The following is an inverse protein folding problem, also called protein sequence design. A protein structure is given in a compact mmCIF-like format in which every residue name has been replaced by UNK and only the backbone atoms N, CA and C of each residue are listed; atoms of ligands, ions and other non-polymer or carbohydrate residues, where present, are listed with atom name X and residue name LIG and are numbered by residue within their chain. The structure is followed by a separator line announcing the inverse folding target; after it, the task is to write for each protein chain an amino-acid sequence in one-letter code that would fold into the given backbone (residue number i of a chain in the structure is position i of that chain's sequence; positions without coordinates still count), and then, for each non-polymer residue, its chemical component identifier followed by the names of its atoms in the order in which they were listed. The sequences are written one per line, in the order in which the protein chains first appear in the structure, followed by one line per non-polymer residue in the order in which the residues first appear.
data_IF_415466672546
#
_entry.id   IF_415466672546
#
_cell.length_a   1.000
_cell.length_b   1.000
_cell.length_c   1.000
_cell.angle_alpha   90.00
_cell.angle_beta   90.00
_cell.angle_gamma   90.00
#
_symmetry.space_group_name_H-M   'P 1'
#
loop_
_entity.id
_entity.type
_entity.pdbx_description
1 polymer ?
#
# COMPACT_ATOMS: atom_id res chain seq x y z
N UNK A 1 -0.87 13.68 65.67
CA UNK A 1 0.23 13.22 65.03
C UNK A 1 0.56 11.87 64.35
N UNK A 2 0.08 11.12 64.02
CA UNK A 2 0.75 9.72 63.09
C UNK A 2 0.73 9.85 61.83
N UNK A 3 1.56 9.88 61.18
CA UNK A 3 1.80 10.13 59.47
C UNK A 3 0.81 8.96 58.47
N UNK A 4 0.18 9.17 57.64
CA UNK A 4 -0.13 8.00 56.51
C UNK A 4 0.62 7.45 55.92
N UNK A 5 0.38 5.99 55.56
CA UNK A 5 1.44 5.01 55.10
C UNK A 5 1.80 5.58 53.77
N UNK A 6 2.90 6.05 53.48
CA UNK A 6 3.31 6.52 51.84
C UNK A 6 3.32 4.65 50.94
N UNK A 7 2.30 4.55 50.26
CA UNK A 7 2.35 3.71 49.14
C UNK A 7 3.22 2.99 48.69
N UNK A 8 4.66 2.63 48.69
CA UNK A 8 5.54 2.56 48.46
C UNK A 8 5.26 1.38 47.33
N UNK A 9 4.85 2.01 45.96
CA UNK A 9 5.18 1.53 45.00
C UNK A 9 6.17 0.23 44.76
N UNK A 10 6.03 -0.68 44.55
CA UNK A 10 7.62 -1.40 44.73
C UNK A 10 8.20 -1.37 43.37
N UNK A 11 8.50 -0.10 42.73
CA UNK A 11 8.84 -0.09 41.75
C UNK A 11 9.79 -1.05 40.77
N UNK A 12 10.67 -1.50 41.68
CA UNK A 12 11.46 -2.97 41.29
C UNK A 12 10.84 -4.58 40.46
N UNK A 13 10.14 -4.43 41.69
CA UNK A 13 9.10 -5.74 41.00
C UNK A 13 8.25 -5.29 39.39
N UNK A 14 8.28 -3.93 39.16
CA UNK A 14 7.32 -3.65 38.10
C UNK A 14 8.04 -3.58 37.04
N UNK A 15 9.85 -3.38 37.50
CA UNK A 15 10.65 -3.27 36.03
C UNK A 15 11.42 -4.82 36.07
N UNK A 16 11.45 -5.38 37.04
CA UNK A 16 11.59 -7.01 36.87
C UNK A 16 10.90 -7.34 35.83
N UNK A 17 9.30 -7.24 35.90
CA UNK A 17 8.37 -8.29 35.06
C UNK A 17 8.07 -7.69 33.81
N UNK A 18 8.32 -6.53 33.50
CA UNK A 18 8.48 -6.14 31.82
C UNK A 18 9.61 -6.63 31.54
N UNK A 19 10.75 -6.85 32.24
CA UNK A 19 12.43 -7.25 31.76
C UNK A 19 11.92 -8.87 31.59
N UNK A 20 11.05 -8.97 32.36
CA UNK A 20 10.58 -10.59 31.96
C UNK A 20 9.75 -10.74 30.66
N UNK A 21 9.14 -9.90 30.84
CA UNK A 21 7.87 -10.19 29.40
C UNK A 21 8.42 -9.65 28.45
N UNK A 22 9.49 -8.56 28.57
CA UNK A 22 10.58 -8.49 27.12
C UNK A 22 11.23 -9.31 26.54
N UNK A 23 11.55 -10.08 27.63
CA UNK A 23 12.94 -11.35 27.19
C UNK A 23 12.07 -12.71 26.87
N UNK A 24 11.01 -12.84 27.55
CA UNK A 24 9.77 -13.91 26.85
C UNK A 24 9.18 -13.39 25.59
N UNK A 25 9.01 -12.31 25.25
CA UNK A 25 8.26 -11.90 23.81
C UNK A 25 9.78 -11.97 22.81
N UNK A 26 10.62 -11.61 23.33
CA UNK A 26 12.04 -11.80 21.94
C UNK A 26 12.49 -13.44 22.53
N UNK A 27 12.22 -14.15 23.65
CA UNK A 27 12.27 -15.60 23.03
C UNK A 27 11.86 -16.48 22.08
N UNK A 28 10.71 -15.95 22.76
CA UNK A 28 9.46 -16.07 21.30
C UNK A 28 9.51 -15.72 19.92
N UNK A 29 10.57 -14.03 20.01
CA UNK A 29 11.12 -14.08 18.55
C UNK A 29 11.78 -14.39 17.80
N UNK A 30 12.95 -14.73 18.91
CA UNK A 30 14.44 -15.28 18.58
C UNK A 30 13.72 -17.09 18.36
N UNK A 31 12.80 -17.76 18.99
CA UNK A 31 12.68 -19.20 18.06
C UNK A 31 11.48 -18.82 16.71
N UNK A 32 12.56 -18.58 15.81
CA UNK A 32 11.90 -18.66 14.39
C UNK A 32 12.13 -19.95 14.03
N UNK A 33 11.37 -20.74 14.12
CA UNK A 33 11.63 -22.11 14.21
C UNK A 33 11.03 -22.89 12.67
N UNK A 34 11.94 -22.99 12.10
CA UNK A 34 12.26 -23.09 10.43
C UNK A 34 12.01 -24.71 10.50
N UNK A 35 11.54 -25.65 11.43
CA UNK A 35 11.04 -26.71 11.78
C UNK A 35 10.06 -27.00 12.59
N UNK A 36 9.00 -26.45 12.60
CA UNK A 36 7.72 -26.19 13.40
C UNK A 36 6.75 -25.33 12.73
N UNK A 37 6.84 -25.06 11.41
CA UNK A 37 5.46 -24.10 10.88
C UNK A 37 4.02 -25.16 10.88
N UNK A 38 3.13 -24.72 12.00
CA UNK A 38 2.36 -25.26 12.15
C UNK A 38 1.49 -25.84 10.68
N UNK A 39 0.84 -26.79 10.23
CA UNK A 39 0.02 -27.04 9.22
C UNK A 39 -1.22 -26.07 9.18
N UNK A 40 -0.97 -24.96 8.05
CA UNK A 40 -2.10 -24.55 7.61
C UNK A 40 -3.15 -24.85 7.38
N UNK A 41 -4.07 -24.61 8.06
CA UNK A 41 -5.31 -24.72 7.95
C UNK A 41 -6.29 -24.30 6.34
N UNK A 42 -6.80 -24.95 5.64
CA UNK A 42 -7.56 -24.78 4.47
C UNK A 42 -7.58 -23.19 4.25
N UNK A 43 -8.47 -22.78 5.41
CA UNK A 43 -8.60 -21.20 5.62
C UNK A 43 -7.50 -20.28 5.26
N UNK A 44 -6.76 -20.73 6.47
CA UNK A 44 -5.21 -19.55 6.35
C UNK A 44 -4.78 -19.93 4.58
N UNK A 45 -3.98 -20.95 3.92
CA UNK A 45 -3.78 -21.11 3.07
C UNK A 45 -4.59 -20.30 1.25
N UNK A 46 -6.06 -20.15 1.91
CA UNK A 46 -6.78 -19.28 0.98
C UNK A 46 -6.80 -17.73 1.19
N UNK A 47 -6.50 -17.41 2.34
CA UNK A 47 -6.25 -15.67 2.87
C UNK A 47 -4.67 -15.63 2.40
N UNK A 48 -3.94 -16.66 2.27
CA UNK A 48 -2.43 -16.20 2.30
C UNK A 48 -2.46 -16.20 0.67
N UNK A 49 -3.57 -16.86 -0.37
CA UNK A 49 -3.36 -16.83 -1.53
C UNK A 49 -3.73 -15.22 -2.52
N UNK A 50 -4.99 -14.92 -1.68
CA UNK A 50 -5.92 -13.37 -1.21
C UNK A 50 -5.19 -12.74 -0.91
N UNK A 51 -4.04 -12.46 0.21
CA UNK A 51 -3.14 -11.46 0.25
C UNK A 51 -1.55 -11.11 -0.50
N UNK A 52 -1.41 -12.76 -1.37
CA UNK A 52 -0.55 -12.52 -2.61
C UNK A 52 -0.77 -11.59 -3.71
N UNK A 53 -2.67 -11.72 -4.12
CA UNK A 53 -3.01 -11.37 -5.12
C UNK A 53 -3.40 -10.10 -4.38
N UNK A 54 -3.50 -9.60 -3.95
CA UNK A 54 -3.77 -8.27 -3.16
C UNK A 54 -2.18 -7.08 -3.31
N UNK A 55 -1.32 -8.11 -2.81
CA UNK A 55 -0.26 -7.55 -3.25
C UNK A 55 0.90 -6.98 -4.54
N UNK A 56 0.10 -8.29 -5.56
CA UNK A 56 0.53 -8.46 -6.56
C UNK A 56 -0.40 -7.14 -7.73
N UNK A 57 -1.45 -7.17 -7.32
CA UNK A 57 -2.57 -6.05 -7.43
C UNK A 57 -2.47 -4.46 -7.36
N UNK A 58 -1.60 -4.10 -6.10
CA UNK A 58 -0.69 -3.46 -6.01
C UNK A 58 -0.07 -2.26 -6.72
N UNK A 59 1.38 -3.67 -7.45
CA UNK A 59 2.15 -3.58 -8.04
C UNK A 59 1.66 -3.05 -9.66
N UNK A 60 0.95 -3.53 -10.30
CA UNK A 60 0.04 -3.53 -10.86
C UNK A 60 -1.07 -2.39 -11.37
N UNK A 61 -0.70 -1.71 -10.21
CA UNK A 61 -1.77 -0.21 -10.24
C UNK A 61 -0.35 0.34 -11.09
N UNK A 62 0.64 0.58 -11.10
CA UNK A 62 1.25 1.05 -12.64
C UNK A 62 2.02 2.39 -11.38
N UNK A 63 1.83 2.79 -10.10
CA UNK A 63 2.54 3.76 -9.63
C UNK A 63 4.03 3.45 -9.41
N UNK A 64 4.45 2.40 -9.11
CA UNK A 64 5.85 1.85 -9.44
C UNK A 64 6.99 2.36 -10.81
N UNK A 65 6.02 2.37 -11.97
CA UNK A 65 6.61 2.95 -13.29
C UNK A 65 6.11 4.39 -13.66
N UNK A 66 5.27 5.03 -12.66
CA UNK A 66 4.90 6.69 -12.59
C UNK A 66 5.89 7.19 -11.39
N UNK A 67 6.41 6.36 -10.39
CA UNK A 67 7.59 7.07 -9.97
C UNK A 67 8.70 6.90 -10.53
N UNK A 68 9.16 6.06 -11.21
CA UNK A 68 10.36 5.38 -11.65
C UNK A 68 10.46 6.81 -12.80
N UNK A 69 9.64 7.04 -13.66
CA UNK A 69 9.44 7.74 -14.95
C UNK A 69 8.99 9.13 -14.02
N UNK A 70 9.29 9.50 -13.16
CA UNK A 70 8.56 10.90 -12.31
C UNK A 70 9.61 12.14 -13.00
N UNK A 71 11.20 11.97 -12.83
CA UNK A 71 11.48 13.02 -13.23
C UNK A 71 11.43 13.92 -14.86
N UNK A 72 11.21 12.45 -15.49
CA UNK A 72 10.75 12.73 -16.79
C UNK A 72 9.49 13.50 -17.42
N UNK A 73 8.95 12.92 -16.46
CA UNK A 73 7.38 13.74 -16.53
C UNK A 73 7.58 15.34 -16.19
N UNK A 74 8.33 15.78 -14.65
CA UNK A 74 8.83 17.05 -14.45
C UNK A 74 9.80 17.67 -15.37
N UNK A 75 9.98 16.89 -15.88
CA UNK A 75 11.14 17.73 -16.89
C UNK A 75 10.30 18.48 -18.35
N UNK A 76 9.20 17.38 -18.87
CA UNK A 76 7.99 18.01 -20.05
C UNK A 76 7.70 19.54 -19.08
N UNK A 77 7.91 19.48 -17.59
CA UNK A 77 6.92 20.20 -16.99
C UNK A 77 7.98 21.37 -16.76
N UNK A 78 9.27 21.40 -17.51
CA UNK A 78 9.88 22.72 -17.35
C UNK A 78 11.02 22.82 -15.96
N UNK A 79 11.95 23.81 -16.76
CA UNK A 79 13.31 23.11 -15.32
C UNK A 79 12.95 23.86 -13.82
N UNK A 80 12.10 24.42 -14.13
CA UNK A 80 11.42 24.81 -12.36
C UNK A 80 10.61 23.56 -11.65
N UNK A 81 10.18 23.03 -12.35
CA UNK A 81 9.62 21.92 -11.46
C UNK A 81 10.37 20.90 -11.75
N UNK A 82 11.36 21.08 -12.28
CA UNK A 82 12.43 19.71 -12.00
C UNK A 82 13.31 20.01 -10.81
N UNK A 83 13.54 21.23 -10.60
CA UNK A 83 14.60 21.68 -9.23
C UNK A 83 13.12 20.72 -7.84
N UNK A 84 12.40 20.82 -8.08
CA UNK A 84 11.37 20.31 -7.27
C UNK A 84 10.73 19.31 -7.12
N UNK A 85 10.79 18.13 -7.94
CA UNK A 85 10.15 17.28 -8.06
C UNK A 85 10.14 16.10 -7.11
N UNK A 86 11.33 16.28 -6.68
CA UNK A 86 11.81 15.21 -5.27
C UNK A 86 10.49 15.66 -4.17
N UNK A 87 10.45 16.60 -3.86
CA UNK A 87 10.22 17.49 -2.76
C UNK A 87 8.09 17.34 -3.06
N UNK A 88 7.85 17.85 -4.21
CA UNK A 88 6.62 17.73 -4.94
C UNK A 88 6.06 16.44 -4.63
N UNK A 89 6.68 15.45 -5.10
CA UNK A 89 6.41 13.76 -4.77
C UNK A 89 6.42 13.44 -3.29
N UNK A 90 7.19 13.64 -2.72
CA UNK A 90 7.72 13.11 -1.33
C UNK A 90 6.67 13.89 -0.14
N UNK A 91 6.61 14.96 -0.05
CA UNK A 91 5.73 15.66 0.86
C UNK A 91 4.08 15.47 0.88
N UNK A 92 3.06 15.42 -0.23
CA UNK A 92 2.19 15.09 -0.05
C UNK A 92 2.36 13.48 0.22
N UNK A 93 2.85 12.53 -0.38
CA UNK A 93 3.02 11.26 -0.35
C UNK A 93 3.12 10.67 1.14
N UNK A 94 4.28 11.68 2.30
CA UNK A 94 3.84 11.59 3.60
C UNK A 94 3.13 12.20 3.92
N UNK A 95 2.29 13.12 3.91
CA UNK A 95 1.51 13.64 4.38
C UNK A 95 0.00 12.56 4.15
N UNK A 96 -0.18 12.40 3.29
CA UNK A 96 -1.65 11.67 2.70
C UNK A 96 -1.25 9.68 3.64
N UNK A 97 0.19 9.40 3.49
CA UNK A 97 0.37 7.97 4.14
C UNK A 97 0.03 8.31 5.75
N UNK A 98 0.37 9.39 6.25
CA UNK A 98 0.06 10.21 7.52
C UNK A 98 -1.53 10.23 7.79
N UNK A 99 -2.08 10.31 7.10
CA UNK A 99 -3.70 10.81 7.01
C UNK A 99 -4.28 9.44 6.78
N UNK A 100 -3.81 8.99 6.10
CA UNK A 100 -4.20 7.30 5.40
C UNK A 100 -4.27 6.12 6.98
N UNK A 101 -3.13 6.57 7.52
CA UNK A 101 -3.17 5.61 8.76
C UNK A 101 -4.20 6.04 10.20
N UNK A 102 -4.93 7.30 10.12
CA UNK A 102 -6.17 7.42 10.83
C UNK A 102 -7.14 6.64 10.26
N UNK A 103 -7.21 6.84 8.68
CA UNK A 103 -8.24 6.94 8.23
C UNK A 103 -8.93 5.40 8.13
N UNK A 104 -7.80 4.52 8.02
CA UNK A 104 -8.03 3.18 8.06
C UNK A 104 -8.44 2.64 8.88
N UNK A 105 -8.77 3.25 10.14
CA UNK A 105 -9.23 2.26 11.16
C UNK A 105 -11.11 2.99 11.66
N UNK A 106 -11.50 3.96 10.59
CA UNK A 106 -13.07 4.47 10.45
C UNK A 106 -13.45 4.40 9.07
N UNK A 107 -12.96 3.46 8.26
CA UNK A 107 -13.48 3.62 6.92
C UNK A 107 -13.36 2.24 6.42
N UNK A 108 -14.32 1.54 5.47
CA UNK A 108 -14.80 0.33 5.37
C UNK A 108 -13.36 -0.14 3.83
N UNK A 109 -12.56 -1.18 4.04
CA UNK A 109 -10.99 -0.78 3.25
C UNK A 109 -11.85 -1.04 1.92
N UNK A 110 -12.30 -1.77 1.88
CA UNK A 110 -12.66 -2.33 0.21
C UNK A 110 -13.13 -1.13 -0.64
N UNK A 111 -14.50 -0.20 0.32
CA UNK A 111 -14.73 1.11 -0.50
C UNK A 111 -13.91 2.08 -0.68
N UNK A 112 -13.03 1.88 0.21
CA UNK A 112 -11.50 3.11 0.41
C UNK A 112 -10.76 2.80 -0.28
N UNK A 113 -10.42 1.02 -0.95
CA UNK A 113 -9.73 0.92 -1.99
C UNK A 113 -10.77 1.54 -3.73
N UNK A 114 -11.59 1.46 -3.62
CA UNK A 114 -12.08 1.57 -4.66
C UNK A 114 -12.14 2.78 -4.72
N UNK A 115 -12.42 3.94 -3.82
CA UNK A 115 -12.28 5.31 -4.33
C UNK A 115 -11.09 6.14 -4.29
N UNK A 116 -10.11 5.60 -3.83
CA UNK A 116 -8.73 5.78 -4.33
C UNK A 116 -8.46 5.48 -5.73
N UNK A 117 -8.77 4.14 -6.26
CA UNK A 117 -8.75 3.79 -7.47
C UNK A 117 -9.33 4.46 -8.61
N UNK A 118 -10.62 5.27 -8.28
CA UNK A 118 -11.19 5.93 -9.04
C UNK A 118 -10.58 7.30 -9.13
N UNK A 119 -9.46 7.85 -8.43
CA UNK A 119 -8.64 9.30 -8.04
C UNK A 119 -7.73 8.84 -8.58
N UNK A 120 -7.23 7.70 -9.18
CA UNK A 120 -6.06 7.41 -9.16
C UNK A 120 -5.76 7.05 -11.05
N UNK A 121 -7.50 6.21 -11.52
CA UNK A 121 -7.79 6.17 -12.92
C UNK A 121 -8.19 7.30 -13.56
N UNK A 122 -8.89 8.55 -13.03
CA UNK A 122 -9.21 9.30 -13.19
C UNK A 122 -7.52 10.58 -13.61
N UNK A 123 -7.05 10.36 -12.88
CA UNK A 123 -5.61 10.95 -12.60
C UNK A 123 -4.25 10.39 -13.88
N UNK A 124 -4.34 8.99 -14.04
CA UNK A 124 -3.62 8.73 -15.17
C UNK A 124 -3.98 9.15 -16.40
N UNK A 125 -5.39 8.88 -16.67
CA UNK A 125 -6.65 9.47 -18.05
C UNK A 125 -6.22 11.04 -17.96
N UNK A 126 -6.09 11.61 -17.01
CA UNK A 126 -6.06 12.73 -16.94
C UNK A 126 -4.21 13.50 -17.99
N UNK A 127 -3.24 12.74 -16.87
CA UNK A 127 -1.88 12.85 -16.98
C UNK A 127 -1.73 12.36 -18.94
N UNK A 128 -2.42 11.10 -18.84
CA UNK A 128 -2.41 10.86 -20.54
C UNK A 128 -2.75 11.83 -21.31
N UNK A 129 -4.06 12.51 -21.68
CA UNK A 129 -4.55 13.04 -22.42
C UNK A 129 -3.56 14.96 -22.11
N UNK A 130 -3.26 15.17 -21.38
CA UNK A 130 -2.45 16.88 -20.94
C UNK A 130 -1.26 16.16 -21.60
N UNK A 131 -0.71 14.83 -21.69
CA UNK A 131 1.08 14.23 -22.30
C UNK A 131 0.75 14.26 -23.73
N UNK A 132 -0.51 13.94 -24.34
CA UNK A 132 -1.04 13.63 -26.00
C UNK A 132 -0.90 15.72 -26.56
N UNK A 133 -1.33 16.46 -25.95
CA UNK A 133 -1.86 18.01 -25.93
C UNK A 133 -0.72 18.56 -25.94
N UNK A 134 0.91 18.39 -25.43
CA UNK A 134 1.38 19.40 -25.26
C UNK A 134 2.24 19.82 -25.96
N UNK A 135 2.34 19.25 -27.65
CA UNK A 135 2.54 20.17 -28.67
C UNK A 135 1.85 21.32 -29.37
N UNK A 136 0.46 21.10 -28.46
CA UNK A 136 -0.78 22.52 -29.10
C UNK A 136 0.16 23.63 -27.98
N UNK A 137 0.65 23.52 -26.77
CA UNK A 137 1.03 24.43 -25.99
C UNK A 137 1.23 23.43 -24.55
N UNK A 138 2.93 24.33 -24.31
CA UNK A 138 2.97 23.70 -23.30
C UNK A 138 2.74 24.16 -21.89
N UNK A 139 1.67 23.99 -21.28
CA UNK A 139 1.47 24.44 -20.04
C UNK A 139 1.91 23.03 -18.71
N UNK A 140 3.39 23.38 -19.23
CA UNK A 140 4.18 22.43 -18.13
C UNK A 140 3.62 22.52 -16.44
N UNK A 141 3.41 23.50 -15.92
CA UNK A 141 2.57 23.28 -14.42
C UNK A 141 1.36 22.09 -14.42
N UNK A 142 1.04 22.14 -15.87
CA UNK A 142 -0.26 21.08 -15.48
C UNK A 142 -0.06 19.49 -15.46
N UNK A 143 0.44 19.53 -15.89
CA UNK A 143 0.97 18.05 -15.94
C UNK A 143 1.28 17.61 -14.36
N UNK A 144 1.95 18.53 -13.68
CA UNK A 144 2.57 17.71 -12.23
C UNK A 144 1.36 17.68 -11.26
N UNK A 145 -0.28 18.49 -11.80
CA UNK A 145 -1.51 18.16 -10.94
C UNK A 145 -1.71 16.73 -10.61
N UNK A 146 -2.08 15.99 -11.87
CA UNK A 146 -2.34 14.62 -12.06
C UNK A 146 -1.49 13.95 -11.71
N UNK A 147 -0.28 14.20 -11.70
CA UNK A 147 0.79 12.98 -11.43
C UNK A 147 0.51 12.96 -9.76
N UNK A 148 1.00 14.21 -9.04
CA UNK A 148 0.52 14.63 -7.48
C UNK A 148 -0.62 13.75 -7.43
N UNK A 149 -1.94 13.99 -8.34
CA UNK A 149 -3.17 13.30 -7.66
C UNK A 149 -3.08 12.01 -7.46
N UNK A 150 -2.40 11.43 -8.33
CA UNK A 150 -2.16 9.77 -8.47
C UNK A 150 -1.78 9.27 -7.22
N UNK A 151 -0.66 9.96 -6.87
CA UNK A 151 0.77 9.57 -5.80
C UNK A 151 -0.43 9.53 -4.29
N UNK A 152 -0.84 10.72 -4.82
CA UNK A 152 -2.01 10.77 -3.09
C UNK A 152 -3.10 9.43 -3.18
N UNK A 153 -4.03 9.44 -3.99
CA UNK A 153 -4.75 8.54 -4.39
C UNK A 153 -4.05 7.27 -3.40
N UNK A 154 -2.81 6.83 -4.46
CA UNK A 154 -1.86 5.55 -3.64
C UNK A 154 -1.48 5.55 -2.35
N UNK A 155 -1.18 6.87 -2.18
CA UNK A 155 -0.69 7.19 -0.29
C UNK A 155 -2.25 6.80 0.43
N UNK A 156 -3.05 7.24 -0.32
CA UNK A 156 -4.40 7.04 0.83
C UNK A 156 -4.67 5.47 1.41
N UNK A 157 -4.90 4.94 0.21
CA UNK A 157 -5.18 3.52 0.29
C UNK A 157 -4.45 2.62 -0.36
N UNK A 158 -3.91 2.88 -1.95
CA UNK A 158 -3.21 1.30 -2.18
C UNK A 158 -2.04 1.16 -1.59
N UNK A 159 -1.51 1.99 -0.65
CA UNK A 159 0.03 2.19 -0.22
C UNK A 159 0.10 1.50 0.99
N UNK A 160 -0.63 2.15 2.09
CA UNK A 160 -0.83 1.04 3.20
C UNK A 160 -1.87 -0.58 3.42
N UNK A 161 -2.49 -0.04 2.55
CA UNK A 161 -4.21 -1.32 2.87
C UNK A 161 -3.86 -2.63 2.37
N UNK A 162 -2.97 -3.11 1.47
CA UNK A 162 -2.44 -4.24 1.29
C UNK A 162 -2.33 -5.07 2.42
N UNK A 163 -1.16 -4.00 2.55
CA UNK A 163 -0.11 -4.74 4.30
C UNK A 163 -1.45 -5.10 5.32
N UNK A 164 -2.15 -4.21 5.38
CA UNK A 164 -2.89 -3.91 7.12
C UNK A 164 -4.13 -5.24 6.62
N UNK A 165 -4.57 -5.51 5.22
CA UNK A 165 -5.63 -6.43 5.32
C UNK A 165 -5.05 -7.54 5.31
N UNK A 166 -3.95 -7.61 4.71
CA UNK A 166 -2.69 -8.87 4.87
C UNK A 166 -2.76 -9.65 6.28
N UNK A 167 -2.30 -8.55 7.29
CA UNK A 167 -2.59 -9.09 8.85
C UNK A 167 -3.29 -8.95 9.43
N UNK A 168 -4.88 -8.23 8.80
CA UNK A 168 -6.05 -8.70 9.51
C UNK A 168 -6.65 -10.36 8.95
N UNK A 169 -6.17 -10.67 7.81
CA UNK A 169 -6.57 -11.71 7.32
C UNK A 169 -5.95 -13.19 7.89
N UNK A 170 -4.71 -12.59 8.60
CA UNK A 170 -3.62 -14.06 8.71
C UNK A 170 -2.95 -13.87 10.09
N UNK A 171 -3.10 -14.40 11.09
CA UNK A 171 -2.45 -14.49 12.16
C UNK A 171 -0.97 -14.28 12.33
N UNK A 172 -0.48 -13.72 13.23
CA UNK A 172 0.78 -13.20 13.31
C UNK A 172 2.03 -14.28 13.04
N UNK A 173 1.18 -15.81 13.36
CA UNK A 173 2.60 -17.03 12.64
C UNK A 173 2.49 -17.24 11.65
N UNK A 174 1.85 -16.65 10.47
CA UNK A 174 2.40 -16.25 9.34
C UNK A 174 2.59 -15.36 8.07
N UNK A 175 2.10 -14.61 8.76
CA UNK A 175 2.02 -13.41 8.40
C UNK A 175 3.43 -13.05 7.63
N UNK A 176 4.33 -12.85 8.38
CA UNK A 176 5.82 -12.49 8.13
C UNK A 176 6.10 -13.52 6.65
N UNK A 177 6.29 -14.44 6.98
CA UNK A 177 6.10 -15.40 5.83
C UNK A 177 5.43 -15.03 4.29
N UNK A 178 3.64 -14.68 4.60
CA UNK A 178 3.16 -13.86 3.75
C UNK A 178 3.20 -13.26 3.13
N UNK A 179 3.84 -12.28 3.82
CA UNK A 179 4.25 -10.58 2.91
C UNK A 179 5.60 -11.03 2.75
N UNK A 180 6.34 -11.82 3.28
CA UNK A 180 7.57 -11.93 2.38
C UNK A 180 7.48 -12.27 0.85
N UNK A 181 7.11 -13.22 0.68
CA UNK A 181 6.60 -13.52 -0.85
C UNK A 181 5.88 -12.73 -1.53
N UNK A 182 4.76 -12.36 -0.33
CA UNK A 182 3.73 -11.34 -1.71
C UNK A 182 5.39 -10.47 -2.07
N UNK A 183 5.03 -9.82 -0.76
CA UNK A 183 6.14 -8.49 -1.54
C UNK A 183 7.44 -8.44 -2.88
N UNK A 184 8.19 -10.07 -2.75
CA UNK A 184 8.65 -10.56 -3.40
C UNK A 184 8.08 -10.34 -4.82
N UNK A 185 7.26 -10.85 -5.11
CA UNK A 185 6.00 -11.33 -6.21
C UNK A 185 5.53 -9.75 -6.33
N UNK A 186 5.06 -9.34 -5.45
CA UNK A 186 5.12 -7.28 -6.03
C UNK A 186 6.26 -6.64 -6.54
N UNK A 187 7.36 -7.16 -6.10
CA UNK A 187 8.65 -6.29 -6.66
C UNK A 187 9.25 -7.00 -8.29
N UNK A 188 8.61 -8.24 -8.47
CA UNK A 188 8.95 -8.73 -9.57
C UNK A 188 8.17 -7.95 -10.49
N UNK A 189 6.59 -8.19 -10.31
CA UNK A 189 5.54 -7.19 -10.97
C UNK A 189 6.37 -5.91 -10.98
N UNK A 190 6.30 -5.35 -10.77
CA UNK A 190 6.95 -3.51 -10.58
C UNK A 190 7.76 -3.69 -11.34
N UNK A 191 8.79 -4.65 -11.43
CA UNK A 191 10.25 -4.63 -12.27
C UNK A 191 9.33 -4.80 -13.78
N UNK A 192 8.43 -5.97 -14.24
CA UNK A 192 8.31 -6.06 -15.05
C UNK A 192 7.36 -4.85 -15.57
N UNK A 193 6.21 -4.11 -14.99
CA UNK A 193 5.88 -3.12 -15.41
C UNK A 193 6.84 -1.86 -15.72
N UNK A 194 7.76 -1.80 -14.65
CA UNK A 194 9.11 -0.64 -15.42
C UNK A 194 9.48 -1.12 -16.45
N UNK A 195 9.95 -2.09 -17.11
CA UNK A 195 10.94 -2.59 -18.40
C UNK A 195 9.68 -2.36 -19.46
N UNK A 196 8.31 -2.61 -19.25
CA UNK A 196 7.16 -2.84 -20.30
C UNK A 196 7.13 -1.69 -20.16
N UNK A 197 7.46 -0.45 -19.65
CA UNK A 197 6.84 0.75 -20.06
C UNK A 197 7.23 1.56 -21.07
N UNK A 198 8.29 1.78 -20.94
CA UNK A 198 8.80 2.12 -22.51
C UNK A 198 8.31 1.91 -23.72
N UNK A 199 8.16 0.15 -23.94
CA UNK A 199 8.20 -0.39 -24.89
C UNK A 199 6.06 -0.13 -25.26
N UNK A 200 6.00 0.00 -24.75
CA UNK A 200 4.35 0.12 -24.19
C UNK A 200 3.82 1.88 -24.43
N UNK A 201 4.71 2.41 -24.42
CA UNK A 201 4.57 4.15 -24.65
C UNK A 201 5.29 4.04 -25.69
N UNK A 202 6.09 3.59 -26.46
CA UNK A 202 6.36 3.84 -28.19
C UNK A 202 5.62 3.21 -28.67
N UNK A 203 4.66 2.43 -28.47
CA UNK A 203 3.70 1.10 -29.31
C UNK A 203 2.61 1.90 -29.60
N UNK A 204 1.59 2.78 -28.56
CA UNK A 204 0.49 3.39 -28.05
C UNK A 204 0.37 4.55 -28.16
N UNK A 205 1.83 5.06 -27.66
CA UNK A 205 2.02 6.32 -27.24
C UNK A 205 1.48 6.96 -25.96
N UNK A 206 1.95 8.27 -25.54
CA UNK A 206 1.34 8.74 -23.92
C UNK A 206 0.34 8.71 -23.72
N UNK A 207 -0.88 8.94 -24.12
CA UNK A 207 -2.46 8.71 -23.86
C UNK A 207 -3.01 7.34 -23.92
N UNK A 208 -2.04 6.42 -24.39
CA UNK A 208 -2.20 5.15 -24.67
C UNK A 208 -1.71 4.33 -23.62
N UNK A 209 -0.47 4.61 -23.32
CA UNK A 209 0.16 4.55 -22.55
C UNK A 209 -0.40 4.55 -20.77
N UNK A 210 -0.80 5.78 -20.63
CA UNK A 210 -1.70 5.95 -19.25
C UNK A 210 -2.90 5.78 -19.19
N UNK A 211 -3.84 5.95 -20.53
CA UNK A 211 -5.00 4.91 -20.37
C UNK A 211 -4.86 3.55 -20.13
N UNK A 212 -3.88 3.11 -20.71
CA UNK A 212 -3.57 1.15 -20.23
C UNK A 212 -3.39 1.08 -18.85
N UNK A 213 -2.82 2.04 -18.58
CA UNK A 213 -2.38 1.99 -16.82
C UNK A 213 -3.90 2.64 -15.92
N UNK A 214 -4.51 2.75 -16.27
CA UNK A 214 -5.90 3.49 -15.98
C UNK A 214 -6.95 2.49 -16.05
N UNK A 215 -6.93 1.61 -16.80
CA UNK A 215 -7.91 0.03 -17.81
C UNK A 215 -7.55 -0.52 -16.46
N UNK A 216 -6.24 -1.34 -16.26
CA UNK A 216 -5.53 -2.04 -15.32
C UNK A 216 -5.90 -1.68 -14.16
N UNK A 217 -5.42 -0.26 -13.65
CA UNK A 217 -5.39 -0.08 -12.12
C UNK A 217 -7.39 0.08 -12.16
N UNK A 218 -8.45 0.18 -13.02
CA UNK A 218 -9.72 0.00 -12.57
C UNK A 218 -9.90 -1.61 -12.49
N UNK A 219 -8.96 -2.48 -13.46
CA UNK A 219 -9.36 -3.85 -13.08
C UNK A 219 -8.56 -4.28 -11.93
N UNK A 220 -8.05 -4.13 -11.63
CA UNK A 220 -7.20 -4.42 -10.26
C UNK A 220 -8.46 -4.38 -9.24
N UNK A 221 -9.26 -2.71 -8.88
CA UNK A 221 -9.71 -2.43 -8.37
C UNK A 221 -11.38 -3.49 -8.08
N UNK A 222 -11.45 -4.04 -9.48
CA UNK A 222 -13.20 -4.70 -9.65
C UNK A 222 -12.55 -6.49 -8.95
N UNK A 223 -11.51 -7.04 -9.51
CA UNK A 223 -10.80 -7.80 -9.06
C UNK A 223 -10.82 -7.97 -7.87
N UNK A 224 -10.42 -7.05 -6.83
CA UNK A 224 -10.44 -6.59 -5.20
C UNK A 224 -12.03 -6.74 -4.73
N UNK A 225 -12.90 -6.45 -5.84
CA UNK A 225 -13.90 -6.22 -5.43
C UNK A 225 -14.99 -7.42 -5.25
N UNK A 226 -14.70 -8.91 -5.80
CA UNK A 226 -14.84 -9.74 -6.35
C UNK A 226 -14.34 -11.16 -5.16
N UNK A 227 -13.01 -10.76 -5.00
CA UNK A 227 -12.34 -11.39 -4.00
C UNK A 227 -12.10 -11.38 -2.81
N UNK A 228 -12.33 -9.57 -2.69
CA UNK A 228 -12.10 -9.80 -0.51
C UNK A 228 -13.21 -9.08 -0.26
N UNK A 229 -13.50 -10.19 0.78
CA UNK A 229 -14.74 -9.60 1.79
C UNK A 229 -14.14 -8.77 2.49
N UNK A 230 -15.52 -8.48 3.10
CA UNK A 230 -15.28 -6.84 3.85
C UNK A 230 -14.65 -6.99 5.55
N UNK A 231 -13.77 -6.71 5.07
CA UNK A 231 -12.81 -6.81 6.50
C UNK A 231 -13.09 -5.60 7.88
N UNK A 232 -14.46 -5.02 7.82
CA UNK A 232 -14.39 -3.51 8.44
C UNK A 232 -15.19 -4.30 9.77
N UNK A 233 -15.04 -4.14 11.05
CA UNK A 233 -15.68 -4.37 12.10
C UNK A 233 -16.26 -5.27 12.86
N UNK A 234 -15.22 -6.57 12.26
CA UNK A 234 -15.53 -7.51 13.23
C UNK A 234 -14.62 -8.07 14.54
N UNK A 235 -15.52 -7.46 15.49
CA UNK A 235 -14.96 -7.69 16.84
C UNK A 235 -14.35 -8.72 16.87
N UNK A 236 -13.03 -9.13 17.01
CA UNK A 236 -12.07 -10.69 17.30
C UNK A 236 -12.66 -11.55 17.72
N UNK A 237 -13.91 -11.99 17.40
CA UNK A 237 -14.50 -13.46 17.77
C UNK A 237 -15.27 -13.93 16.72
N UNK A 238 -15.53 -13.59 15.66
CA UNK A 238 -16.02 -14.33 14.49
C UNK A 238 -15.09 -14.42 13.43
N UNK A 239 -14.67 -15.39 13.65
CA UNK A 239 -14.04 -16.33 12.38
C UNK A 239 -14.57 -16.31 11.23
N UNK A 240 -14.62 -15.70 10.34
CA UNK A 240 -15.12 -15.72 9.27
C UNK A 240 -15.54 -17.12 8.53
N UNK A 241 -16.03 -17.92 9.24
CA UNK A 241 -16.45 -19.32 7.90
C UNK A 241 -16.64 -19.06 6.87
N UNK A 242 -16.01 -19.13 6.06
CA UNK A 242 -16.77 -19.61 4.64
C UNK A 242 -17.04 -20.65 4.52
N UNK A 243 -17.98 -20.76 4.33
CA UNK A 243 -19.10 -21.98 3.81
C UNK A 243 -19.16 -22.06 2.42
#
# INVERSE_FOLDING_TARGET
NTPDPVDHIDTKTGEQQVFLDVNDSQAQSRCFQWAGIPRMSAADRSNMHLAWLLLVLQALTGVGALLFFCESVFAYGGAAWLKLYSVSIGLPQMFFTSVAAVLVRRVPRKQFLHCSTIIMSLAYLSLGLLLQFQDLKPNAPLLVVPMILCLVGYSLAWGPLPIVIASELLGTQFLGFTIGIGMTLHWLVSLAVIFLFEPILALIGSFGCFGFTAIVCSACSICIHYHLPETSGTNSNVQVRIV
#
